data_IF_796144499306
#
_entry.id   IF_796144499306
#
_cell.length_a   1.000
_cell.length_b   1.000
_cell.length_c   1.000
_cell.angle_alpha   90.00
_cell.angle_beta   90.00
_cell.angle_gamma   90.00
#
_symmetry.space_group_name_H-M   'P 1'
#
loop_
_entity.id
_entity.type
_entity.pdbx_description
1 polymer ?
#
# COMPACT_ATOMS: atom_id res chain seq x y z
N UNK A 1 5.76 -8.01 -18.12
CA UNK A 1 4.34 -8.73 -16.84
C UNK A 1 5.48 -8.26 -15.45
N UNK A 2 6.67 -7.96 -15.51
CA UNK A 2 6.95 -7.76 -14.03
C UNK A 2 6.79 -5.97 -13.67
N UNK A 3 6.40 -5.29 -14.44
CA UNK A 3 6.32 -3.90 -14.18
C UNK A 3 5.18 -4.09 -13.82
N UNK A 4 3.91 -4.29 -14.62
CA UNK A 4 2.49 -4.20 -13.62
C UNK A 4 2.47 -4.89 -12.20
N UNK A 5 3.10 -5.57 -11.95
CA UNK A 5 2.93 -6.59 -10.73
C UNK A 5 4.15 -5.48 -9.57
N UNK A 6 4.71 -5.36 -9.96
CA UNK A 6 5.75 -4.10 -9.29
C UNK A 6 4.50 -2.82 -8.74
N UNK A 7 3.91 -2.19 -10.25
CA UNK A 7 2.92 -1.37 -9.90
C UNK A 7 1.69 -1.79 -8.73
N UNK A 8 1.22 -2.78 -9.20
CA UNK A 8 -0.03 -3.48 -8.28
C UNK A 8 0.20 -3.30 -7.15
N UNK A 9 1.48 -4.37 -6.69
CA UNK A 9 2.06 -4.33 -5.36
C UNK A 9 2.46 -3.42 -4.64
N UNK A 10 3.39 -2.27 -5.17
CA UNK A 10 3.21 -1.07 -4.77
C UNK A 10 1.96 -0.34 -4.29
N UNK A 11 0.95 -0.10 -5.70
CA UNK A 11 0.02 0.70 -4.70
C UNK A 11 -1.07 -0.01 -3.73
N UNK A 12 -1.10 -1.18 -3.79
CA UNK A 12 -1.05 -2.04 -2.37
C UNK A 12 -0.89 -1.45 -1.34
N UNK A 13 0.00 -1.71 -1.14
CA UNK A 13 1.41 -1.52 0.15
C UNK A 13 1.41 -0.35 0.45
N UNK A 14 0.99 0.92 -0.19
CA UNK A 14 1.07 2.00 -0.14
C UNK A 14 -0.42 2.59 0.35
N UNK A 15 -1.37 1.93 -0.37
CA UNK A 15 -2.97 2.37 0.01
C UNK A 15 -3.20 1.23 1.57
N UNK A 16 -2.70 0.54 1.86
CA UNK A 16 -2.36 -0.35 3.21
C UNK A 16 -1.68 0.73 4.31
N UNK A 17 -1.24 1.57 4.00
CA UNK A 17 -0.08 2.31 5.12
C UNK A 17 -0.77 3.37 5.33
N UNK A 18 -1.41 4.14 4.37
CA UNK A 18 -2.38 5.07 4.56
C UNK A 18 -3.28 4.95 4.89
N UNK A 19 -4.10 3.66 4.84
CA UNK A 19 -5.25 3.13 5.58
C UNK A 19 -5.07 3.11 7.00
N UNK A 20 -3.73 2.65 7.67
CA UNK A 20 -3.42 2.33 8.65
C UNK A 20 -2.94 3.39 9.89
N UNK A 21 -2.20 4.57 8.67
CA UNK A 21 -2.11 5.91 9.29
C UNK A 21 -3.97 6.56 9.38
N UNK A 22 -4.15 6.45 8.64
CA UNK A 22 -6.18 7.15 9.00
C UNK A 22 -6.99 6.29 10.04
N UNK A 23 -6.46 5.02 10.03
CA UNK A 23 -7.44 4.19 11.29
C UNK A 23 -6.87 4.60 12.54
N UNK A 24 -5.62 4.86 12.51
CA UNK A 24 -4.62 5.40 13.71
C UNK A 24 -4.52 6.95 14.99
N UNK A 25 -5.19 7.47 13.43
CA UNK A 25 -5.90 8.88 13.44
C UNK A 25 -7.17 9.17 13.90
N UNK A 26 -8.11 8.05 13.46
CA UNK A 26 -9.09 7.80 14.03
C UNK A 26 -9.85 7.09 15.21
N UNK A 27 -8.53 6.71 16.19
CA UNK A 27 -8.69 5.93 17.40
C UNK A 27 -9.49 4.38 17.07
N UNK A 28 -9.46 4.07 15.54
CA UNK A 28 -10.02 2.54 14.90
C UNK A 28 -9.33 1.28 15.52
N UNK A 29 -8.71 1.34 16.84
CA UNK A 29 -7.99 0.08 17.63
C UNK A 29 -8.22 -1.14 17.15
N UNK A 30 -9.70 -1.23 16.89
CA UNK A 30 -10.24 -2.98 16.25
C UNK A 30 -9.76 -3.23 14.35
N UNK A 31 -9.65 -1.98 13.81
CA UNK A 31 -9.52 -2.13 12.64
C UNK A 31 -7.72 -2.16 12.36
N UNK A 32 -6.94 -1.02 12.95
CA UNK A 32 -5.91 -1.44 13.03
C UNK A 32 -4.47 -2.82 13.06
N UNK A 33 -5.29 -4.02 14.33
CA UNK A 33 -4.61 -5.06 13.90
C UNK A 33 -4.77 -5.97 12.50
N UNK A 34 -5.95 -6.25 11.99
CA UNK A 34 -6.34 -6.47 10.58
C UNK A 34 -5.32 -6.23 9.54
N UNK A 35 -5.43 -4.28 9.49
CA UNK A 35 -4.39 -3.92 8.88
C UNK A 35 -2.67 -4.05 8.93
N UNK A 36 -2.92 -3.98 10.01
CA UNK A 36 -1.01 -4.67 10.30
C UNK A 36 -0.61 -5.46 9.79
N UNK A 37 -1.62 -6.67 9.83
CA UNK A 37 -1.05 -7.82 9.20
C UNK A 37 -1.08 -8.28 8.05
N UNK A 38 -2.25 -7.45 7.47
CA UNK A 38 -2.03 -7.54 5.87
C UNK A 38 -1.15 -6.89 5.22
N UNK A 39 -0.82 -5.82 5.81
CA UNK A 39 0.71 -4.79 5.41
C UNK A 39 1.92 -5.51 5.45
N UNK A 40 2.41 -6.55 6.63
CA UNK A 40 3.17 -7.38 6.77
C UNK A 40 3.14 -8.28 5.85
N UNK A 41 2.30 -8.79 5.49
CA UNK A 41 1.77 -9.85 4.32
C UNK A 41 2.34 -9.37 2.98
N UNK A 42 1.93 -8.14 2.78
CA UNK A 42 2.22 -7.78 1.30
C UNK A 42 3.53 -6.82 1.24
N UNK A 43 4.15 -6.55 2.87
CA UNK A 43 5.61 -6.17 3.03
C UNK A 43 6.54 -7.29 1.99
N UNK A 44 6.31 -8.21 2.38
CA UNK A 44 7.01 -9.52 2.45
C UNK A 44 7.09 -9.52 1.15
N UNK A 45 5.73 -9.78 0.34
CA UNK A 45 5.85 -9.85 -1.07
C UNK A 45 6.54 -9.12 -1.78
N UNK A 46 6.19 -7.70 -1.53
CA UNK A 46 6.84 -6.46 -2.25
C UNK A 46 8.36 -6.50 -2.07
N UNK A 47 9.04 -7.16 -1.21
CA UNK A 47 10.05 -7.21 -0.63
C UNK A 47 10.95 -8.22 -1.57
N UNK A 48 10.45 -9.64 -1.54
CA UNK A 48 10.94 -10.80 -2.25
C UNK A 48 10.24 -10.50 -3.73
N UNK A 49 9.32 -9.77 -4.40
CA UNK A 49 9.61 -9.27 -6.07
C UNK A 49 10.81 -8.09 -6.28
N UNK A 50 11.05 -7.41 -5.42
CA UNK A 50 12.07 -5.95 -5.75
C UNK A 50 13.40 -6.64 -6.10
N UNK A 51 13.16 -8.14 -4.73
CA UNK A 51 15.00 -8.46 -4.34
C UNK A 51 15.29 -9.45 -5.96
N UNK A 52 14.19 -9.80 -6.73
CA UNK A 52 14.25 -10.52 -7.89
C UNK A 52 14.21 -9.43 -8.85
N UNK A 53 14.03 -8.64 -9.22
CA UNK A 53 14.10 -7.83 -10.08
C UNK A 53 15.13 -6.41 -10.48
N UNK A 54 15.73 -5.87 -9.25
CA UNK A 54 16.65 -5.03 -9.16
C UNK A 54 16.02 -3.86 -9.33
N UNK A 55 16.98 -2.54 -9.08
CA UNK A 55 16.46 -0.83 -8.91
C UNK A 55 16.80 -0.98 -10.18
N UNK A 56 15.79 -0.45 -11.08
CA UNK A 56 16.05 0.27 -12.28
C UNK A 56 15.14 0.98 -12.81
N UNK A 57 14.31 1.84 -13.89
CA UNK A 57 13.42 2.68 -14.30
C UNK A 57 12.05 1.94 -13.54
N UNK A 58 12.02 0.68 -12.73
CA UNK A 58 10.56 1.15 -12.04
C UNK A 58 10.03 1.91 -11.06
N UNK A 59 10.96 2.79 -10.85
CA UNK A 59 10.57 3.73 -9.18
C UNK A 59 9.95 4.44 -9.96
N UNK A 60 9.47 5.36 -11.05
CA UNK A 60 8.43 5.91 -11.74
C UNK A 60 7.42 5.13 -11.64
N UNK A 61 6.75 4.00 -12.53
CA UNK A 61 5.88 3.19 -12.22
C UNK A 61 5.65 2.98 -10.97
N UNK A 62 6.30 2.63 -9.80
CA UNK A 62 6.06 2.47 -8.47
C UNK A 62 5.68 3.72 -7.91
N UNK A 63 6.37 5.06 -8.03
CA UNK A 63 6.12 6.61 -7.12
C UNK A 63 3.63 7.16 -8.28
N UNK A 64 3.87 6.49 -9.37
CA UNK A 64 2.75 6.39 -9.95
C UNK A 64 1.50 5.91 -9.19
N UNK A 65 2.12 4.88 -8.67
CA UNK A 65 1.24 3.84 -8.51
C UNK A 65 0.68 4.06 -6.47
N UNK A 66 1.89 4.18 -6.00
CA UNK A 66 1.71 4.60 -4.73
C UNK A 66 1.19 5.92 -4.55
N UNK A 67 1.15 7.11 -5.03
CA UNK A 67 0.39 8.15 -5.47
C UNK A 67 -0.90 7.71 -5.60
N UNK A 68 -1.16 6.85 -6.63
CA UNK A 68 -3.22 6.47 -6.63
C UNK A 68 -3.41 5.92 -5.76
N UNK A 69 -2.68 4.95 -5.06
CA UNK A 69 -3.18 4.08 -3.51
C UNK A 69 -3.04 4.79 -2.33
N UNK A 70 -2.05 6.06 -2.02
CA UNK A 70 -2.45 6.84 -0.74
C UNK A 70 -3.47 8.08 -1.01
N UNK A 71 -4.13 8.46 -2.19
CA UNK A 71 -5.35 9.36 -3.21
C UNK A 71 -6.65 8.17 -3.00
N UNK A 72 -6.52 7.14 -3.38
CA UNK A 72 -7.50 6.18 -3.14
C UNK A 72 -7.94 5.20 -1.75
N UNK A 73 -6.62 5.42 -1.00
CA UNK A 73 -7.21 5.07 0.76
C UNK A 73 -7.68 6.72 1.40
N UNK A 74 -7.46 7.47 0.64
CA UNK A 74 -7.91 8.54 1.50
C UNK A 74 -9.50 8.54 1.63
N UNK A 75 -9.96 8.54 0.08
CA UNK A 75 -11.06 8.69 -0.23
C UNK A 75 -11.48 7.63 -0.08
N UNK A 76 -11.40 6.51 0.27
CA UNK A 76 -12.28 5.27 0.82
C UNK A 76 -12.29 5.39 2.08
N UNK A 77 -11.32 5.82 2.57
CA UNK A 77 -11.63 6.22 4.41
C UNK A 77 -12.68 7.11 4.60
N UNK A 78 -12.58 8.39 3.98
CA UNK A 78 -13.07 9.24 4.44
C UNK A 78 -15.23 8.78 4.02
N UNK A 79 -15.20 7.49 3.18
CA UNK A 79 -16.37 7.23 2.99
C UNK A 79 -17.00 6.03 4.26
N UNK A 80 -16.17 5.38 4.78
CA UNK A 80 -16.05 4.91 5.83
C UNK A 80 -16.43 5.13 7.33
N UNK A 81 -15.62 6.52 7.49
CA UNK A 81 -15.85 7.20 8.44
C UNK A 81 -16.38 8.99 8.36
N UNK A 82 -17.72 8.63 7.66
CA UNK A 82 -18.77 9.19 7.63
C UNK A 82 -20.06 8.66 8.45
#
# INVERSE_FOLDING_TARGET
>A
MTWLIAFCAAFVFIFLKAFQQLNVMHKQYLLVLPTSMLMAACEVYVIATTARNGYGWIVLAIGLGSGLGAMASMWLHSRITK
#
